data_IF_680498655310
#
_entry.id   IF_680498655310
#
_cell.length_a   1.000
_cell.length_b   1.000
_cell.length_c   1.000
_cell.angle_alpha   90.00
_cell.angle_beta   90.00
_cell.angle_gamma   90.00
#
_symmetry.space_group_name_H-M   'P 1'
#
loop_
_entity.id
_entity.type
_entity.pdbx_description
1 polymer ?
#
# COMPACT_ATOMS: atom_id res chain seq x y z
N UNK A 1 -10.35 7.21 1.85
CA UNK A 1 -9.06 6.32 1.71
C UNK A 1 -9.89 4.87 2.04
N UNK A 2 -10.05 4.37 3.32
CA UNK A 2 -10.82 3.24 4.16
C UNK A 2 -11.74 2.52 3.63
N UNK A 3 -13.28 4.14 3.46
CA UNK A 3 -14.13 3.40 3.09
C UNK A 3 -14.04 3.12 1.55
N UNK A 4 -13.24 3.64 0.54
CA UNK A 4 -12.92 3.47 -0.93
C UNK A 4 -12.78 2.02 -1.13
N UNK A 5 -11.18 1.48 -0.30
CA UNK A 5 -10.65 -0.07 -0.01
C UNK A 5 -12.19 -0.98 0.56
N UNK A 6 -13.17 -0.90 1.49
CA UNK A 6 -14.01 -1.30 2.14
C UNK A 6 -15.37 -1.57 1.20
N UNK A 7 -15.33 -1.04 -0.36
CA UNK A 7 -16.18 -0.98 -0.98
C UNK A 7 -15.63 -2.03 -1.84
N UNK A 8 -14.25 -2.72 -1.77
CA UNK A 8 -13.92 -3.93 -2.68
C UNK A 8 -14.59 -4.82 -2.00
N UNK A 9 -14.91 -5.29 -0.81
CA UNK A 9 -15.02 -6.44 0.30
C UNK A 9 -16.12 -7.09 -0.90
N UNK A 10 -16.92 -6.82 -1.75
CA UNK A 10 -17.79 -7.56 -2.57
C UNK A 10 -17.37 -8.63 -3.74
N UNK A 11 -16.12 -7.76 -4.21
CA UNK A 11 -15.08 -8.87 -5.31
C UNK A 11 -14.25 -9.03 -4.41
N UNK A 12 -14.66 -10.36 -3.12
CA UNK A 12 -13.94 -11.09 -2.48
C UNK A 12 -12.58 -10.30 -1.96
N UNK A 13 -12.37 -9.07 -1.72
CA UNK A 13 -11.32 -8.53 -0.75
C UNK A 13 -11.34 -8.57 1.05
N UNK A 14 -10.47 -8.70 1.22
CA UNK A 14 -10.59 -8.28 2.69
C UNK A 14 -9.53 -7.47 2.68
N UNK A 15 -9.41 -5.99 3.34
CA UNK A 15 -9.24 -4.39 4.00
C UNK A 15 -8.85 -4.43 5.35
N UNK A 16 -7.65 -4.54 5.90
CA UNK A 16 -7.12 -4.45 7.18
C UNK A 16 -6.41 -2.65 7.68
N UNK A 17 -6.75 -2.36 8.14
CA UNK A 17 -6.59 -0.79 8.19
C UNK A 17 -5.84 -0.62 9.29
N UNK A 18 -5.07 0.02 9.56
CA UNK A 18 -3.82 0.82 10.81
C UNK A 18 -3.09 -0.59 10.81
N UNK A 19 -2.27 -1.39 10.27
CA UNK A 19 -1.57 -2.43 11.06
C UNK A 19 0.11 -1.86 11.62
N UNK A 20 0.14 -2.02 13.12
CA UNK A 20 1.68 -2.00 13.55
C UNK A 20 2.33 -2.65 13.08
N UNK A 21 3.65 -1.93 12.52
CA UNK A 21 5.04 -2.21 11.85
C UNK A 21 5.64 -2.63 13.09
N UNK A 22 6.99 -3.11 12.84
CA UNK A 22 8.13 -2.92 13.74
C UNK A 22 8.52 -1.35 13.61
N UNK A 23 9.03 -1.10 14.71
CA UNK A 23 9.64 0.15 15.18
C UNK A 23 8.68 1.21 14.90
N UNK A 24 7.93 1.23 15.50
CA UNK A 24 6.66 1.68 15.94
C UNK A 24 6.34 2.64 13.74
N UNK A 25 6.47 1.97 13.27
CA UNK A 25 5.70 2.47 11.81
C UNK A 25 4.35 1.91 12.17
N UNK A 26 3.84 2.37 10.65
CA UNK A 26 2.04 2.13 10.98
C UNK A 26 1.90 1.83 9.45
N UNK A 27 1.44 0.07 8.84
CA UNK A 27 0.77 -0.15 7.53
C UNK A 27 -0.38 1.02 7.70
N UNK A 28 -0.88 1.74 6.47
CA UNK A 28 -1.86 2.58 6.49
C UNK A 28 -3.35 1.28 6.22
N UNK A 29 -3.01 0.43 5.08
CA UNK A 29 -3.60 -0.45 4.76
C UNK A 29 -3.44 -1.64 4.32
N UNK A 30 -3.76 -3.10 4.53
CA UNK A 30 -3.11 -3.88 3.55
C UNK A 30 -4.53 -4.79 3.20
N UNK A 31 -4.59 -5.15 1.85
CA UNK A 31 -5.43 -5.31 1.01
C UNK A 31 -5.05 -6.74 0.41
N UNK A 32 -6.35 -7.67 0.62
CA UNK A 32 -6.00 -8.99 0.53
C UNK A 32 -7.25 -9.89 -0.12
N UNK A 33 -6.54 -10.28 -1.85
CA UNK A 33 -8.17 -10.54 -2.41
C UNK A 33 -7.69 -11.18 -3.85
N UNK A 34 -8.79 -11.52 -4.94
CA UNK A 34 -8.27 -12.47 -5.90
C UNK A 34 -6.53 -11.99 -6.44
N UNK A 35 -6.26 -10.52 -6.75
CA UNK A 35 -5.63 -10.14 -7.40
C UNK A 35 -4.11 -10.41 -6.75
N UNK A 36 -3.75 -10.94 -5.36
CA UNK A 36 -3.01 -10.56 -4.48
C UNK A 36 -3.12 -10.06 -3.15
N UNK A 37 -2.17 -9.92 -2.62
CA UNK A 37 -1.44 -8.99 -1.49
C UNK A 37 -0.94 -7.72 -1.89
N UNK A 38 -2.16 -6.73 -0.82
CA UNK A 38 -1.18 -5.20 -1.25
C UNK A 38 -0.96 -4.40 -0.03
N UNK A 39 0.23 -3.50 0.41
CA UNK A 39 0.42 -2.74 1.28
C UNK A 39 0.58 -1.63 1.01
N UNK A 40 -1.01 -1.00 1.03
CA UNK A 40 -0.98 0.14 0.45
C UNK A 40 -0.47 1.84 1.32
N UNK A 41 0.53 2.07 1.17
CA UNK A 41 1.09 3.31 2.17
C UNK A 41 0.21 4.99 1.47
N UNK A 42 -0.08 5.51 2.38
CA UNK A 42 -1.00 6.89 2.02
C UNK A 42 -0.68 8.12 1.93
N UNK A 43 -0.29 8.87 1.21
CA UNK A 43 -0.10 10.25 1.49
C UNK A 43 -1.44 10.83 1.34
N UNK A 44 -1.39 11.64 2.44
CA UNK A 44 -2.20 12.77 2.73
C UNK A 44 -1.87 13.93 2.36
N UNK A 45 -1.77 14.43 1.71
CA UNK A 45 -1.68 15.93 1.12
C UNK A 45 -2.31 17.78 1.79
N UNK A 46 -3.29 16.96 2.55
CA UNK A 46 -4.24 18.19 3.17
C UNK A 46 -4.24 19.25 2.09
N UNK A 47 -4.70 18.84 0.86
CA UNK A 47 -4.67 19.88 -0.29
C UNK A 47 -3.99 20.01 -1.14
N UNK A 48 -2.73 20.28 -0.35
CA UNK A 48 -1.19 20.32 -1.17
C UNK A 48 -1.20 19.58 -2.32
N UNK A 49 -0.86 20.14 -3.68
CA UNK A 49 -0.30 19.53 -4.62
C UNK A 49 1.05 18.88 -4.23
N UNK A 50 0.98 17.70 -4.91
CA UNK A 50 2.06 16.66 -4.99
C UNK A 50 2.37 16.24 -6.51
N UNK A 51 4.07 16.14 -6.59
CA UNK A 51 4.57 15.73 -7.29
C UNK A 51 5.46 14.82 -7.37
N UNK A 52 5.20 13.96 -8.38
CA UNK A 52 5.87 12.52 -7.78
C UNK A 52 6.67 11.92 -8.98
N UNK A 53 8.01 11.51 -8.62
CA UNK A 53 9.12 11.53 -9.86
C UNK A 53 10.34 12.94 -9.57
N UNK A 54 9.18 13.87 -8.58
CA UNK A 54 10.41 14.89 -8.65
C UNK A 54 11.85 14.54 -8.34
N UNK A 55 12.54 14.97 -9.27
CA UNK A 55 14.35 15.32 -9.33
C UNK A 55 14.66 16.21 -7.78
N UNK A 56 15.28 15.12 -7.29
CA UNK A 56 15.70 15.50 -6.06
C UNK A 56 17.47 15.30 -5.92
N UNK A 57 18.25 16.26 -6.40
CA UNK A 57 19.70 15.92 -5.86
C UNK A 57 20.48 14.64 -6.64
N UNK A 58 20.92 14.03 -5.86
CA UNK A 58 21.75 12.73 -5.62
C UNK A 58 20.52 11.53 -5.73
N UNK A 59 19.38 11.31 -5.14
CA UNK A 59 18.39 10.63 -5.08
C UNK A 59 18.16 10.22 -6.48
N UNK A 60 17.97 8.52 -6.35
CA UNK A 60 17.32 8.37 -7.78
C UNK A 60 16.14 9.16 -8.03
N UNK A 61 15.85 9.02 -9.36
CA UNK A 61 14.50 10.05 -9.90
C UNK A 61 13.25 8.72 -9.70
N UNK A 62 12.43 9.01 -8.44
CA UNK A 62 11.82 7.79 -8.73
C UNK A 62 10.93 7.94 -7.17
N UNK A 63 12.08 8.42 -6.34
CA UNK A 63 12.40 7.49 -5.04
C UNK A 63 11.71 8.54 -3.99
N UNK A 64 10.90 10.13 -4.70
CA UNK A 64 11.26 11.04 -4.12
C UNK A 64 9.52 11.96 -4.39
N UNK A 65 9.02 12.31 -3.61
CA UNK A 65 7.49 12.54 -3.79
C UNK A 65 7.16 14.45 -2.99
N UNK A 66 7.12 15.36 -3.78
CA UNK A 66 6.55 16.51 -3.23
C UNK A 66 5.73 16.68 -3.14
N UNK A 67 5.28 16.83 -1.87
CA UNK A 67 4.28 17.15 -1.24
C UNK A 67 4.14 19.01 -0.52
N UNK A 68 3.51 19.74 -1.40
CA UNK A 68 3.37 21.40 -1.39
C UNK A 68 5.20 21.91 -1.93
N UNK A 69 5.97 22.24 -0.55
CA UNK A 69 7.54 22.63 -0.53
C UNK A 69 7.88 21.33 0.03
N UNK A 70 7.38 20.28 0.74
CA UNK A 70 8.28 19.55 1.33
C UNK A 70 8.54 18.04 0.37
N UNK A 71 9.87 17.41 0.65
CA UNK A 71 9.98 16.58 -0.62
C UNK A 71 10.05 15.10 0.82
N UNK A 72 9.60 14.23 0.45
CA UNK A 72 9.22 12.95 1.33
C UNK A 72 9.57 11.67 0.46
N UNK A 73 10.01 11.02 1.09
CA UNK A 73 10.52 9.41 0.97
C UNK A 73 9.59 8.61 0.08
N UNK A 74 8.37 8.95 0.14
CA UNK A 74 6.93 8.06 0.58
C UNK A 74 7.41 6.54 -0.58
N UNK A 75 7.65 6.33 -1.73
CA UNK A 75 8.25 5.67 -2.84
C UNK A 75 8.98 4.80 -1.37
N UNK A 76 10.05 5.07 -1.19
CA UNK A 76 10.44 4.18 -0.03
C UNK A 76 10.08 2.82 1.05
N UNK A 77 9.12 4.22 1.67
CA UNK A 77 8.56 4.16 3.02
C UNK A 77 7.39 3.13 2.43
N UNK A 78 6.53 3.00 1.23
CA UNK A 78 5.61 2.35 0.59
C UNK A 78 6.50 0.80 0.28
N UNK A 79 6.97 0.74 -0.08
CA UNK A 79 8.41 -0.43 -0.22
C UNK A 79 8.69 -1.10 1.23
N UNK A 80 8.89 -0.68 1.97
CA UNK A 80 9.82 -0.99 3.24
C UNK A 80 8.50 -1.33 4.32
N UNK A 81 7.50 -0.79 3.97
CA UNK A 81 6.03 -1.69 5.08
C UNK A 81 5.58 -2.67 4.12
N UNK A 82 5.48 -2.87 2.93
CA UNK A 82 5.53 -4.20 2.30
C UNK A 82 6.10 -5.48 2.08
N UNK A 83 8.01 -5.39 2.48
CA UNK A 83 8.93 -6.11 2.84
C UNK A 83 8.33 -6.49 3.86
N UNK A 84 8.11 -5.60 5.12
CA UNK A 84 8.03 -5.93 6.57
C UNK A 84 6.33 -6.58 6.71
N UNK A 85 5.29 -6.39 6.55
CA UNK A 85 4.29 -7.12 5.84
C UNK A 85 4.67 -8.22 5.47
N UNK A 86 5.21 -8.67 4.39
CA UNK A 86 5.55 -9.82 3.64
C UNK A 86 6.46 -10.66 4.40
N UNK A 87 7.13 -10.47 5.52
CA UNK A 87 7.64 -10.92 6.59
C UNK A 87 7.04 -11.63 7.20
N UNK A 88 6.27 -10.72 8.25
CA UNK A 88 5.01 -11.12 8.71
C UNK A 88 4.15 -12.52 8.85
N UNK A 89 3.19 -12.05 7.58
CA UNK A 89 2.48 -12.50 7.01
C UNK A 89 3.70 -14.27 6.62
N UNK A 90 4.46 -14.17 6.03
CA UNK A 90 5.29 -15.25 5.80
C UNK A 90 5.70 -16.44 6.90
N UNK A 91 6.39 -15.72 8.09
CA UNK A 91 6.42 -16.01 9.27
C UNK A 91 4.96 -16.62 10.11
N UNK A 92 3.93 -16.07 9.77
CA UNK A 92 2.59 -16.43 10.47
C UNK A 92 2.25 -17.38 9.54
N UNK A 93 2.05 -17.77 7.79
CA UNK A 93 1.83 -19.00 7.21
C UNK A 93 2.98 -20.13 7.29
N UNK A 94 4.07 -19.64 7.67
CA UNK A 94 5.13 -21.22 7.58
C UNK A 94 5.55 -20.91 6.41
N UNK A 95 5.30 -20.18 5.06
CA UNK A 95 5.71 -19.83 3.59
C UNK A 95 5.69 -18.41 3.12
N UNK A 96 6.53 -18.38 2.06
CA UNK A 96 6.65 -16.83 1.21
C UNK A 96 5.32 -16.60 1.13
N UNK A 97 4.71 -15.44 1.46
CA UNK A 97 3.98 -14.68 0.65
C UNK A 97 4.29 -12.74 0.16
N UNK A 98 4.06 -12.89 -0.94
CA UNK A 98 4.21 -11.87 -1.93
C UNK A 98 3.27 -11.04 -1.71
N UNK A 99 4.23 -9.60 -1.10
CA UNK A 99 3.04 -8.43 -0.49
C UNK A 99 3.34 -7.55 -1.28
N UNK A 100 2.98 -6.80 -2.05
CA UNK A 100 3.03 -5.88 -3.36
C UNK A 100 2.78 -4.17 -2.46
N UNK A 101 3.76 -3.65 -2.97
CA UNK A 101 3.58 -1.91 -2.54
C UNK A 101 2.55 -1.36 -3.45
N UNK A 102 1.65 -0.55 -2.84
CA UNK A 102 1.06 0.45 -3.66
C UNK A 102 0.75 1.56 -3.02
N UNK A 103 1.21 2.54 -3.69
CA UNK A 103 1.29 4.11 -3.03
C UNK A 103 0.19 5.06 -3.30
N UNK A 104 -1.03 5.18 -2.59
CA UNK A 104 -2.20 6.13 -2.84
C UNK A 104 -1.68 7.62 -2.49
N UNK A 105 -2.22 8.64 -3.38
CA UNK A 105 -2.24 9.94 -3.05
C UNK A 105 -3.46 10.41 -2.71
N UNK A 106 -3.76 11.74 -1.59
CA UNK A 106 -5.00 12.43 -1.78
C UNK A 106 -4.05 13.41 -1.35
N UNK A 107 -4.85 14.16 -2.76
CA UNK A 107 -4.14 15.50 -2.67
C UNK A 107 -4.67 16.75 -3.40
N UNK A 108 -4.60 17.99 -3.67
CA UNK A 108 -5.41 19.10 -4.48
C UNK A 108 -5.36 18.61 -6.04
N UNK A 109 -3.92 18.10 -5.83
CA UNK A 109 -3.52 17.97 -7.56
C UNK A 109 -2.57 16.88 -6.98
N UNK A 110 -2.32 16.14 -8.30
CA UNK A 110 -1.18 14.95 -8.71
C UNK A 110 -0.75 15.65 -10.02
N UNK A 111 0.80 15.78 -10.22
CA UNK A 111 1.58 15.57 -11.23
C UNK A 111 2.61 14.18 -11.08
N UNK A 112 2.56 13.43 -12.20
CA UNK A 112 3.29 12.29 -12.43
C UNK A 112 4.25 13.10 -13.30
N UNK A 113 5.93 13.33 -12.68
CA UNK A 113 7.00 13.48 -13.91
C UNK A 113 7.21 11.84 -14.21
N UNK A 114 7.92 11.07 -13.36
CA UNK A 114 7.94 9.96 -13.61
C UNK A 114 7.38 9.20 -12.60
N UNK A 115 7.02 7.77 -13.31
CA UNK A 115 5.84 6.69 -12.94
C UNK A 115 7.28 5.82 -12.16
N UNK A 116 7.28 5.44 -11.09
CA UNK A 116 8.21 4.48 -10.78
C UNK A 116 7.25 2.82 -11.02
N UNK A 117 8.28 2.35 -11.92
CA UNK A 117 8.14 1.36 -12.34
C UNK A 117 7.67 -0.22 -11.44
N UNK A 118 8.03 -0.37 -10.24
CA UNK A 118 7.68 -1.17 -9.51
C UNK A 118 6.49 -0.54 -7.74
N UNK A 119 6.07 0.62 -8.20
CA UNK A 119 5.30 1.28 -7.21
C UNK A 119 4.12 1.65 -8.05
N UNK A 120 2.79 1.02 -8.01
CA UNK A 120 1.44 1.58 -8.40
C UNK A 120 1.08 2.92 -7.77
N UNK A 121 0.83 3.65 -8.71
CA UNK A 121 0.05 4.85 -7.47
C UNK A 121 -0.93 4.88 -7.76
N UNK A 122 -1.53 5.14 -7.24
CA UNK A 122 -2.95 5.41 -6.93
C UNK A 122 -3.74 6.81 -6.81
N UNK A 123 -4.35 7.41 -7.68
CA UNK A 123 -5.17 8.75 -7.34
C UNK A 123 -5.89 8.54 -6.74
N UNK A 124 -6.23 8.97 -5.42
CA UNK A 124 -7.74 9.43 -4.62
C UNK A 124 -8.11 10.84 -4.67
N UNK A 125 -7.92 11.69 -5.52
CA UNK A 125 -8.13 12.67 -5.41
C UNK A 125 -10.02 13.06 -5.31
N UNK A 126 -10.77 11.73 -6.17
CA UNK A 126 -11.79 11.85 -6.60
C UNK A 126 -12.72 10.69 -5.84
N UNK A 127 -11.81 10.08 -4.66
CA UNK A 127 -12.50 8.89 -3.69
C UNK A 127 -12.89 7.68 -4.57
N UNK A 128 -12.49 7.44 -5.76
CA UNK A 128 -12.79 6.43 -6.53
C UNK A 128 -12.24 5.36 -5.83
N UNK A 129 -12.82 3.59 -5.75
CA UNK A 129 -12.20 2.44 -5.41
C UNK A 129 -10.96 2.12 -6.48
N UNK A 130 -9.79 2.51 -5.92
CA UNK A 130 -8.59 2.26 -7.38
C UNK A 130 -8.70 0.74 -7.96
N UNK A 131 -9.75 0.79 -8.79
CA UNK A 131 -9.46 -0.17 -9.97
C UNK A 131 -8.45 -0.92 -10.26
N UNK A 132 -6.78 -0.98 -9.89
CA UNK A 132 -5.71 -1.54 -9.99
C UNK A 132 -5.45 -2.39 -9.07
N UNK A 133 -6.49 -2.09 -7.76
CA UNK A 133 -6.49 -3.32 -6.87
C UNK A 133 -7.41 -4.69 -7.28
N UNK A 134 -8.56 -4.03 -8.23
CA UNK A 134 -9.42 -5.09 -8.91
C UNK A 134 -8.88 -5.76 -10.51
N UNK A 135 -8.14 -5.08 -10.92
CA UNK A 135 -7.34 -5.08 -12.28
C UNK A 135 -6.54 -6.59 -12.14
N UNK A 136 -6.08 -7.85 -12.27
CA UNK A 136 -5.27 -9.15 -12.51
C UNK A 136 -5.97 -10.61 -12.57
N UNK A 137 -5.49 -11.27 -13.03
CA UNK A 137 -5.44 -12.71 -13.27
C UNK A 137 -5.57 -12.65 -11.88
N UNK A 138 -6.59 -13.51 -10.93
CA UNK A 138 -6.94 -14.48 -10.04
C UNK A 138 -5.97 -15.01 -9.79
N UNK A 139 -4.91 -14.37 -8.85
CA UNK A 139 -3.43 -15.20 -8.15
C UNK A 139 -4.14 -16.02 -6.87
N UNK A 140 -5.11 -15.81 -6.30
CA UNK A 140 -5.38 -15.94 -4.87
C UNK A 140 -6.65 -16.86 -5.03
N UNK A 141 -6.69 -17.56 -4.56
CA UNK A 141 -8.07 -18.41 -4.39
C UNK A 141 -8.67 -18.18 -2.99
N UNK A 142 -10.34 -18.35 -2.92
CA UNK A 142 -10.95 -17.81 -1.58
C UNK A 142 -10.65 -17.82 -0.38
N UNK A 143 -10.17 -19.35 -0.50
CA UNK A 143 -9.56 -20.08 0.56
C UNK A 143 -8.39 -19.43 1.16
N UNK A 144 -7.52 -18.92 0.58
CA UNK A 144 -6.38 -18.22 0.42
C UNK A 144 -6.56 -17.15 0.85
N UNK A 145 -7.67 -16.22 0.52
CA UNK A 145 -7.31 -14.89 1.01
C UNK A 145 -8.01 -14.77 1.97
N UNK A 146 -9.03 -15.54 2.72
CA UNK A 146 -9.12 -15.74 4.14
C UNK A 146 -8.66 -16.26 4.94
N UNK A 147 -7.94 -17.73 4.52
CA UNK A 147 -6.08 -17.47 5.94
C UNK A 147 -5.59 -16.88 6.37
N UNK A 148 -4.90 -16.27 4.92
CA UNK A 148 -4.44 -14.35 4.97
C UNK A 148 -4.65 -13.38 5.86
N UNK A 149 -6.06 -13.26 5.66
CA UNK A 149 -6.77 -12.06 6.65
C UNK A 149 -6.54 -12.51 7.82
N UNK A 150 -7.03 -13.98 7.98
CA UNK A 150 -7.22 -14.20 9.59
C UNK A 150 -5.79 -13.96 10.44
N UNK A 151 -4.54 -14.35 9.46
CA UNK A 151 -3.20 -14.61 10.08
C UNK A 151 -2.94 -12.65 10.18
N UNK A 152 -3.40 -11.95 9.08
CA UNK A 152 -3.36 -11.08 9.08
C UNK A 152 -3.79 -9.90 10.39
N UNK A 153 -5.18 -10.69 10.45
CA UNK A 153 -6.08 -9.70 11.85
C UNK A 153 -5.44 -9.75 12.87
N UNK A 154 -4.68 -11.11 13.35
CA UNK A 154 -4.49 -11.50 14.48
C UNK A 154 -2.78 -10.17 15.18
N UNK A 155 -3.07 -9.07 15.70
CA UNK A 155 -2.58 -8.35 16.03
C UNK A 155 -1.20 -8.79 16.51
N UNK A 156 -0.77 -10.42 17.61
CA UNK A 156 0.24 -10.52 17.70
C UNK A 156 1.22 -11.02 16.85
N UNK A 157 0.98 -11.37 15.92
CA UNK A 157 1.62 -11.78 14.74
C UNK A 157 2.83 -10.24 14.25
N UNK A 158 1.76 -9.22 14.43
CA UNK A 158 2.13 -7.55 13.96
C UNK A 158 3.45 -7.16 14.88
N UNK A 159 3.59 -7.86 16.35
CA UNK A 159 4.22 -7.20 17.29
C UNK A 159 5.58 -8.42 17.45
N UNK A 160 6.61 -7.70 17.07
CA UNK A 160 7.98 -8.23 17.11
C UNK A 160 8.87 -7.64 18.41
N UNK A 161 8.92 -8.60 19.51
CA UNK A 161 9.85 -8.23 20.32
C UNK A 161 10.89 -6.95 19.81
#
# INVERSE_FOLDING_TARGET
MGTALDRLEPAGRRTLHSLPLPARAVLAHLTIGPGGVFAVHTVHAGGAPVVIGAPAGAEPAGDLIRVGSRTEPHPRLARRAAVRAARVLGRAAGEPVEVRPVLAVVAGRIRMVRRPADLPVLDMTDGTPPAVLDRGTPVLKPDRVEYLHALARDRRNWREE
#
